data_IF_092604904781
#
_entry.id   IF_092604904781
#
_cell.length_a   1.000
_cell.length_b   1.000
_cell.length_c   1.000
_cell.angle_alpha   90.00
_cell.angle_beta   90.00
_cell.angle_gamma   90.00
#
_symmetry.space_group_name_H-M   'P 1'
#
loop_
_entity.id
_entity.type
_entity.pdbx_description
1 polymer ?
#
# COMPACT_ATOMS: atom_id res chain seq x y z
N UNK A 1 -165.26 -126.17 -197.62
CA UNK A 1 -166.22 -127.54 -197.12
C UNK A 1 -164.38 -128.22 -196.35
N UNK A 2 -164.89 -128.36 -195.22
CA UNK A 2 -165.62 -128.83 -193.72
C UNK A 2 -164.88 -129.45 -192.52
N UNK A 3 -164.83 -129.04 -191.08
CA UNK A 3 -165.83 -129.75 -190.45
C UNK A 3 -164.99 -131.14 -190.23
N UNK A 4 -165.03 -130.94 -188.71
CA UNK A 4 -164.89 -132.34 -187.86
C UNK A 4 -163.39 -132.87 -188.02
N UNK A 5 -162.96 -133.39 -186.14
CA UNK A 5 -163.40 -133.34 -185.37
C UNK A 5 -162.56 -132.82 -183.93
N UNK A 6 -163.05 -132.32 -183.25
CA UNK A 6 -162.59 -131.45 -181.93
C UNK A 6 -161.70 -132.23 -180.70
N UNK A 7 -162.37 -133.92 -180.45
CA UNK A 7 -161.29 -134.64 -179.52
C UNK A 7 -160.04 -134.71 -179.45
N UNK A 8 -159.53 -135.07 -180.32
CA UNK A 8 -157.78 -134.84 -180.18
C UNK A 8 -157.16 -133.66 -179.97
N UNK A 9 -157.36 -132.24 -180.15
CA UNK A 9 -156.52 -131.64 -179.41
C UNK A 9 -156.69 -131.55 -177.88
N UNK A 10 -157.32 -132.21 -177.22
CA UNK A 10 -157.59 -132.23 -175.82
C UNK A 10 -157.06 -133.30 -174.85
N UNK A 11 -156.28 -134.11 -175.98
CA UNK A 11 -155.04 -135.09 -175.14
C UNK A 11 -153.79 -134.49 -175.08
N UNK A 12 -153.68 -133.93 -176.23
CA UNK A 12 -152.11 -133.40 -176.77
C UNK A 12 -151.61 -131.90 -175.27
N UNK A 13 -152.89 -131.27 -175.24
CA UNK A 13 -152.62 -130.29 -174.22
C UNK A 13 -152.24 -130.46 -172.86
N UNK A 14 -153.11 -131.58 -172.70
CA UNK A 14 -152.61 -131.99 -171.03
C UNK A 14 -151.63 -133.22 -170.93
N UNK A 15 -151.00 -133.84 -172.11
CA UNK A 15 -149.50 -134.02 -172.11
C UNK A 15 -148.36 -133.06 -171.63
N UNK A 16 -148.50 -131.88 -172.68
CA UNK A 16 -147.57 -130.89 -172.47
C UNK A 16 -147.48 -130.17 -170.75
N UNK A 17 -148.52 -129.67 -170.56
CA UNK A 17 -148.52 -129.51 -169.12
C UNK A 17 -148.55 -130.01 -167.67
N UNK A 18 -148.08 -131.78 -168.52
CA UNK A 18 -147.81 -132.19 -167.38
C UNK A 18 -146.52 -132.84 -167.40
N UNK A 19 -145.46 -132.53 -168.58
CA UNK A 19 -144.23 -132.77 -169.18
C UNK A 19 -143.66 -130.89 -168.29
N UNK A 20 -144.33 -130.30 -168.35
CA UNK A 20 -143.80 -128.55 -167.74
C UNK A 20 -143.90 -128.87 -166.68
N UNK A 21 -144.95 -129.50 -165.61
CA UNK A 21 -144.71 -129.90 -164.41
C UNK A 21 -143.47 -130.62 -163.76
N UNK A 22 -143.20 -132.05 -164.33
CA UNK A 22 -142.05 -133.09 -163.62
C UNK A 22 -140.74 -132.12 -164.32
N UNK A 23 -140.49 -131.07 -165.52
CA UNK A 23 -139.74 -130.41 -165.80
C UNK A 23 -139.00 -129.56 -164.47
N UNK A 24 -140.28 -128.60 -164.22
CA UNK A 24 -139.93 -127.95 -163.04
C UNK A 24 -139.20 -128.67 -161.53
N UNK A 25 -140.07 -129.86 -161.17
CA UNK A 25 -140.05 -130.37 -160.20
C UNK A 25 -138.52 -130.41 -159.78
N UNK A 26 -137.77 -131.33 -161.25
CA UNK A 26 -136.34 -131.56 -161.32
C UNK A 26 -135.58 -130.84 -161.25
N UNK A 27 -135.89 -129.50 -161.78
CA UNK A 27 -134.80 -128.09 -162.15
C UNK A 27 -134.98 -127.79 -160.37
N UNK A 28 -135.99 -127.48 -159.12
CA UNK A 28 -136.35 -127.68 -158.14
C UNK A 28 -135.44 -128.47 -156.88
N UNK A 29 -135.01 -129.55 -157.71
CA UNK A 29 -134.26 -130.63 -156.87
C UNK A 29 -132.50 -130.25 -157.18
N UNK A 30 -132.49 -130.13 -158.44
CA UNK A 30 -130.67 -130.10 -158.92
C UNK A 30 -130.40 -129.03 -158.02
N UNK A 31 -131.47 -127.49 -157.89
CA UNK A 31 -130.70 -126.33 -157.28
C UNK A 31 -130.16 -126.60 -155.27
N UNK A 32 -131.52 -127.47 -155.13
CA UNK A 32 -130.91 -127.89 -153.83
C UNK A 32 -130.18 -128.97 -153.51
N UNK A 33 -129.77 -129.87 -154.46
CA UNK A 33 -128.49 -130.54 -154.19
C UNK A 33 -127.38 -129.54 -154.52
N UNK A 34 -126.89 -128.71 -154.93
CA UNK A 34 -126.39 -127.34 -155.28
C UNK A 34 -125.83 -126.40 -154.06
N UNK A 35 -127.19 -126.14 -153.70
CA UNK A 35 -126.95 -125.68 -152.36
C UNK A 35 -126.20 -126.19 -150.81
N UNK A 36 -126.84 -127.79 -151.11
CA UNK A 36 -126.14 -128.69 -149.79
C UNK A 36 -124.63 -128.36 -149.86
N UNK A 37 -124.06 -128.77 -151.10
CA UNK A 37 -123.03 -129.36 -151.43
C UNK A 37 -121.80 -128.16 -151.16
N UNK A 38 -122.49 -126.78 -151.40
CA UNK A 38 -121.60 -125.51 -151.30
C UNK A 38 -121.59 -125.05 -149.59
N UNK A 39 -122.60 -125.66 -148.87
CA UNK A 39 -122.19 -125.54 -147.43
C UNK A 39 -121.43 -126.17 -146.60
N UNK A 40 -121.50 -127.64 -147.23
CA UNK A 40 -120.40 -128.52 -146.61
C UNK A 40 -119.25 -127.76 -147.10
N UNK A 41 -118.67 -127.69 -148.35
CA UNK A 41 -117.31 -126.59 -148.60
C UNK A 41 -116.98 -126.08 -147.66
N UNK A 42 -118.05 -125.07 -147.29
CA UNK A 42 -117.59 -124.15 -146.09
C UNK A 42 -117.61 -124.57 -144.87
N UNK A 43 -117.86 -125.76 -144.68
CA UNK A 43 -117.32 -126.11 -143.46
C UNK A 43 -115.94 -126.30 -143.43
N UNK A 44 -115.79 -127.28 -144.21
CA UNK A 44 -114.52 -127.98 -144.01
C UNK A 44 -113.49 -126.66 -144.59
N UNK A 45 -113.51 -125.82 -144.99
CA UNK A 45 -112.20 -124.58 -144.70
C UNK A 45 -112.32 -123.78 -143.96
N UNK A 46 -113.90 -123.48 -143.03
CA UNK A 46 -113.62 -123.12 -141.68
C UNK A 46 -112.47 -123.84 -140.46
N UNK A 47 -112.90 -125.05 -140.71
CA UNK A 47 -112.01 -126.25 -139.60
C UNK A 47 -111.04 -126.24 -139.79
N UNK A 48 -110.20 -125.81 -141.00
CA UNK A 48 -108.87 -126.01 -142.04
C UNK A 48 -107.96 -124.08 -141.12
N UNK A 49 -109.16 -123.56 -141.18
CA UNK A 49 -108.29 -121.79 -140.36
C UNK A 49 -108.06 -121.86 -138.99
N UNK A 50 -109.43 -122.67 -138.60
CA UNK A 50 -109.28 -122.85 -136.89
C UNK A 50 -107.71 -123.66 -136.64
N UNK A 51 -107.80 -124.55 -136.76
CA UNK A 51 -106.40 -125.71 -136.86
C UNK A 51 -104.99 -124.77 -137.26
N UNK A 52 -104.92 -123.74 -138.29
CA UNK A 52 -103.50 -123.40 -138.53
C UNK A 52 -103.25 -121.94 -137.54
N UNK A 53 -104.33 -121.57 -136.87
CA UNK A 53 -104.60 -120.24 -135.54
C UNK A 53 -103.83 -121.37 -134.48
N UNK A 54 -104.18 -122.50 -133.98
CA UNK A 54 -103.40 -122.93 -133.18
C UNK A 54 -102.32 -123.36 -132.99
N UNK A 55 -101.98 -123.76 -134.42
CA UNK A 55 -100.45 -124.09 -134.38
C UNK A 55 -99.75 -122.82 -134.09
N UNK A 56 -99.90 -122.16 -134.60
CA UNK A 56 -99.33 -120.89 -134.45
C UNK A 56 -99.24 -120.03 -133.67
N UNK A 57 -99.90 -120.30 -132.67
CA UNK A 57 -100.03 -119.73 -131.14
C UNK A 57 -98.90 -120.65 -130.27
N UNK A 58 -99.08 -122.41 -130.59
CA UNK A 58 -98.21 -122.51 -129.50
C UNK A 58 -96.71 -122.34 -130.04
N UNK A 59 -96.51 -122.02 -131.34
CA UNK A 59 -94.91 -121.68 -131.59
C UNK A 59 -94.59 -120.66 -131.46
N UNK A 60 -95.04 -119.37 -131.29
CA UNK A 60 -95.24 -118.21 -130.76
C UNK A 60 -94.65 -117.81 -128.89
N UNK A 61 -95.38 -118.90 -128.48
CA UNK A 61 -95.30 -119.26 -126.88
C UNK A 61 -93.77 -119.40 -126.48
N UNK A 62 -93.10 -120.18 -127.43
CA UNK A 62 -91.76 -120.98 -127.34
C UNK A 62 -90.92 -120.27 -127.57
N UNK A 63 -90.86 -119.20 -128.43
CA UNK A 63 -89.80 -118.36 -129.31
C UNK A 63 -90.33 -117.31 -127.87
N UNK A 64 -91.29 -116.59 -127.63
CA UNK A 64 -91.09 -116.18 -126.08
C UNK A 64 -90.75 -116.39 -124.71
N UNK A 65 -90.58 -117.56 -124.41
CA UNK A 65 -89.94 -118.33 -123.50
C UNK A 65 -88.63 -118.06 -123.45
N UNK A 66 -87.85 -118.83 -124.72
CA UNK A 66 -86.33 -118.37 -124.93
C UNK A 66 -86.06 -117.27 -125.39
N UNK A 67 -86.52 -116.28 -125.79
CA UNK A 67 -86.28 -114.87 -125.13
C UNK A 67 -86.21 -113.85 -123.88
N UNK A 68 -86.68 -114.65 -123.14
CA UNK A 68 -86.56 -114.47 -121.24
C UNK A 68 -85.26 -115.20 -120.84
N UNK A 69 -84.87 -116.40 -121.42
CA UNK A 69 -83.70 -117.14 -120.59
C UNK A 69 -82.68 -116.41 -121.09
N UNK A 70 -82.48 -115.83 -122.34
CA UNK A 70 -81.11 -114.93 -122.84
C UNK A 70 -80.76 -114.01 -122.18
N UNK A 71 -81.91 -113.20 -121.58
CA UNK A 71 -82.12 -112.19 -120.59
C UNK A 71 -81.72 -112.08 -119.69
N UNK A 72 -82.11 -113.25 -118.76
CA UNK A 72 -81.97 -113.48 -117.72
C UNK A 72 -80.08 -113.88 -117.18
N UNK A 73 -79.66 -114.66 -117.88
CA UNK A 73 -78.34 -115.11 -118.38
C UNK A 73 -77.29 -113.79 -118.58
N UNK A 74 -77.56 -112.63 -119.38
CA UNK A 74 -76.75 -111.67 -119.45
C UNK A 74 -77.26 -110.42 -117.96
N UNK A 75 -77.97 -110.27 -117.25
CA UNK A 75 -78.32 -109.96 -116.28
C UNK A 75 -76.73 -109.95 -115.48
N UNK A 76 -77.16 -112.12 -115.09
CA UNK A 76 -76.71 -112.26 -113.84
C UNK A 76 -75.12 -112.44 -114.02
N UNK A 77 -74.30 -112.63 -115.84
CA UNK A 77 -73.14 -111.79 -116.48
C UNK A 77 -73.01 -110.60 -115.82
N UNK A 78 -73.61 -109.69 -116.01
CA UNK A 78 -73.51 -108.41 -115.41
C UNK A 78 -73.02 -108.29 -113.85
N UNK A 79 -74.16 -108.60 -113.01
CA UNK A 79 -73.79 -108.98 -112.05
C UNK A 79 -72.49 -109.07 -111.52
N UNK A 80 -71.87 -110.35 -111.78
CA UNK A 80 -70.94 -110.89 -111.26
C UNK A 80 -69.72 -110.20 -111.97
N UNK A 81 -69.74 -109.69 -112.97
CA UNK A 81 -69.01 -108.24 -113.87
C UNK A 81 -68.38 -106.99 -112.42
N UNK A 82 -69.88 -106.72 -111.95
CA UNK A 82 -69.57 -105.50 -111.49
C UNK A 82 -69.20 -106.16 -109.66
N UNK A 83 -69.51 -106.89 -109.21
CA UNK A 83 -68.77 -107.66 -107.80
C UNK A 83 -67.25 -107.82 -108.19
N UNK A 84 -66.68 -107.91 -109.35
CA UNK A 84 -65.23 -108.25 -109.58
C UNK A 84 -64.50 -106.60 -109.66
N UNK A 85 -64.98 -105.86 -110.36
CA UNK A 85 -65.02 -104.61 -110.24
C UNK A 85 -64.68 -104.18 -109.08
N UNK A 86 -66.44 -103.88 -108.00
CA UNK A 86 -65.94 -103.42 -106.74
C UNK A 86 -64.93 -103.93 -105.98
N UNK A 87 -64.94 -105.28 -105.73
CA UNK A 87 -63.81 -106.00 -105.20
C UNK A 87 -62.25 -105.28 -105.85
N UNK A 88 -62.23 -105.42 -106.59
CA UNK A 88 -60.95 -104.99 -107.01
C UNK A 88 -60.57 -103.26 -106.91
N UNK A 89 -61.24 -102.65 -106.78
CA UNK A 89 -61.25 -101.21 -106.57
C UNK A 89 -61.01 -101.01 -105.10
N UNK A 90 -61.83 -101.96 -104.01
CA UNK A 90 -61.76 -101.79 -102.63
C UNK A 90 -60.21 -102.23 -102.11
N UNK A 91 -60.02 -103.27 -102.53
CA UNK A 91 -58.27 -103.20 -102.92
C UNK A 91 -57.19 -102.69 -103.08
N UNK A 92 -57.49 -102.03 -104.09
CA UNK A 92 -56.52 -101.32 -104.48
C UNK A 92 -57.02 -99.43 -103.70
N UNK A 93 -57.83 -99.01 -102.97
CA UNK A 93 -57.86 -98.14 -101.74
C UNK A 93 -57.50 -98.25 -100.60
N UNK A 94 -57.66 -99.47 -100.35
CA UNK A 94 -56.92 -100.40 -99.24
C UNK A 94 -55.24 -100.31 -98.95
N UNK A 95 -54.64 -100.77 -100.54
CA UNK A 95 -53.21 -100.36 -100.42
C UNK A 95 -52.39 -98.91 -100.87
N UNK A 96 -53.47 -97.93 -101.34
CA UNK A 96 -52.99 -96.81 -101.37
C UNK A 96 -52.75 -95.96 -99.42
N UNK A 97 -54.30 -96.00 -99.17
CA UNK A 97 -54.31 -96.13 -97.47
C UNK A 97 -53.17 -96.68 -96.85
N UNK A 98 -52.75 -97.59 -96.80
CA UNK A 98 -51.83 -98.43 -96.17
C UNK A 98 -49.98 -97.85 -96.85
N UNK A 99 -49.86 -97.69 -97.82
CA UNK A 99 -48.81 -96.62 -98.14
C UNK A 99 -48.50 -95.29 -97.48
N UNK A 100 -49.67 -94.24 -97.80
CA UNK A 100 -49.94 -93.07 -96.60
C UNK A 100 -49.82 -93.06 -95.47
N UNK A 101 -50.38 -93.90 -94.44
CA UNK A 101 -49.90 -94.15 -93.39
C UNK A 101 -48.69 -94.27 -93.19
N UNK A 102 -48.32 -95.67 -94.24
CA UNK A 102 -46.42 -95.45 -93.97
C UNK A 102 -45.37 -94.33 -94.02
N UNK A 103 -46.10 -93.28 -94.98
CA UNK A 103 -45.12 -92.49 -95.33
C UNK A 103 -45.24 -91.24 -94.62
N UNK A 104 -46.76 -91.25 -94.08
CA UNK A 104 -46.84 -89.94 -92.45
C UNK A 104 -45.88 -90.68 -91.58
N UNK A 105 -46.12 -91.87 -90.98
CA UNK A 105 -45.06 -92.53 -89.97
C UNK A 105 -43.30 -92.64 -90.33
N UNK A 106 -43.09 -92.63 -91.74
CA UNK A 106 -41.40 -92.33 -91.97
C UNK A 106 -41.30 -90.83 -91.41
N UNK A 107 -42.29 -90.18 -91.92
CA UNK A 107 -41.95 -87.79 -92.00
C UNK A 107 -41.88 -87.87 -90.28
N UNK A 108 -42.82 -88.85 -89.67
CA UNK A 108 -42.86 -88.59 -88.36
C UNK A 108 -41.23 -88.92 -87.56
N UNK A 109 -41.22 -90.22 -88.12
CA UNK A 109 -39.86 -90.79 -87.14
C UNK A 109 -38.64 -89.43 -87.53
N UNK A 110 -38.91 -89.15 -88.84
CA UNK A 110 -37.66 -88.38 -89.29
C UNK A 110 -37.32 -86.78 -88.64
N UNK A 111 -39.09 -86.14 -88.35
CA UNK A 111 -38.80 -84.98 -87.39
C UNK A 111 -38.29 -85.51 -86.03
N UNK A 112 -38.88 -86.66 -85.35
CA UNK A 112 -38.25 -87.11 -84.56
C UNK A 112 -37.04 -86.94 -84.38
N UNK A 113 -36.40 -87.43 -85.05
CA UNK A 113 -34.77 -87.48 -84.85
C UNK A 113 -33.97 -86.36 -85.17
N UNK A 114 -34.62 -85.26 -86.28
CA UNK A 114 -33.74 -83.98 -86.34
C UNK A 114 -34.22 -83.01 -85.23
N UNK A 115 -35.20 -82.89 -84.62
CA UNK A 115 -35.75 -82.72 -83.27
C UNK A 115 -34.50 -83.06 -82.43
N UNK A 116 -34.36 -84.67 -81.70
CA UNK A 116 -33.01 -84.60 -81.15
C UNK A 116 -31.69 -84.24 -81.53
N UNK A 117 -31.01 -84.17 -82.82
CA UNK A 117 -30.05 -83.79 -82.95
C UNK A 117 -29.92 -82.25 -83.00
N UNK A 118 -30.72 -81.46 -83.80
CA UNK A 118 -30.80 -80.24 -82.92
C UNK A 118 -30.80 -79.78 -81.27
N UNK A 119 -31.62 -80.15 -80.70
CA UNK A 119 -31.59 -80.49 -79.19
C UNK A 119 -29.77 -80.76 -78.92
N UNK A 120 -29.23 -81.45 -79.03
CA UNK A 120 -27.89 -82.11 -78.88
C UNK A 120 -27.00 -80.82 -78.84
N UNK A 121 -27.23 -80.52 -80.30
CA UNK A 121 -26.57 -79.41 -81.02
C UNK A 121 -26.43 -77.81 -80.10
N UNK A 122 -27.94 -77.96 -79.47
CA UNK A 122 -27.75 -76.62 -78.90
C UNK A 122 -27.20 -76.55 -77.69
N UNK A 123 -27.60 -77.83 -77.06
CA UNK A 123 -26.80 -77.93 -75.33
C UNK A 123 -25.00 -78.04 -75.95
N UNK A 124 -24.28 -78.32 -76.78
CA UNK A 124 -23.03 -78.61 -76.86
C UNK A 124 -22.61 -76.88 -77.32
N UNK A 125 -23.51 -76.17 -77.87
CA UNK A 125 -22.92 -74.57 -77.94
C UNK A 125 -23.09 -73.80 -76.95
N UNK A 126 -24.25 -74.00 -76.22
CA UNK A 126 -24.52 -73.83 -74.31
C UNK A 126 -23.22 -73.80 -73.97
N UNK A 127 -22.72 -75.23 -73.40
CA UNK A 127 -21.74 -75.29 -73.20
C UNK A 127 -20.68 -75.06 -73.13
N UNK A 128 -20.19 -74.99 -74.48
CA UNK A 128 -18.76 -74.15 -74.91
C UNK A 128 -19.08 -72.26 -74.86
N UNK A 129 -20.10 -71.60 -74.89
CA UNK A 129 -20.18 -70.79 -74.20
C UNK A 129 -20.16 -70.02 -73.08
N UNK A 130 -20.76 -71.16 -71.87
CA UNK A 130 -20.67 -71.05 -70.58
C UNK A 130 -19.28 -71.24 -70.38
N UNK A 131 -18.14 -72.12 -70.94
CA UNK A 131 -17.14 -72.44 -70.39
C UNK A 131 -16.17 -71.05 -70.91
N UNK A 132 -16.24 -70.74 -72.29
CA UNK A 132 -15.95 -69.15 -72.42
C UNK A 132 -15.98 -68.45 -72.21
N UNK A 133 -17.32 -67.85 -71.05
CA UNK A 133 -17.60 -67.10 -70.11
C UNK A 133 -16.76 -67.05 -69.00
N UNK A 134 -16.79 -68.61 -68.25
CA UNK A 134 -15.93 -69.06 -67.11
C UNK A 134 -14.15 -68.22 -67.32
N UNK A 135 -13.67 -68.76 -68.31
CA UNK A 135 -12.25 -68.70 -68.85
C UNK A 135 -12.02 -67.05 -68.98
N UNK A 136 -13.06 -66.08 -69.33
CA UNK A 136 -13.20 -64.94 -69.56
C UNK A 136 -13.04 -64.04 -68.08
N UNK A 137 -14.16 -64.53 -67.38
CA UNK A 137 -14.23 -64.31 -65.45
C UNK A 137 -12.88 -64.67 -64.99
N UNK A 138 -12.29 -65.65 -64.60
CA UNK A 138 -11.29 -66.35 -64.45
C UNK A 138 -10.00 -65.52 -64.71
N UNK A 139 -9.64 -65.00 -66.00
CA UNK A 139 -8.79 -63.75 -66.37
C UNK A 139 -8.48 -62.72 -65.86
N UNK A 140 -9.80 -62.08 -66.01
CA UNK A 140 -10.46 -61.15 -65.28
C UNK A 140 -9.96 -60.71 -64.00
N UNK A 141 -10.31 -61.80 -63.32
CA UNK A 141 -10.35 -61.67 -61.23
C UNK A 141 -8.63 -62.01 -61.50
N UNK A 142 -7.94 -62.73 -62.27
CA UNK A 142 -6.62 -62.59 -62.35
C UNK A 142 -5.48 -61.25 -62.29
N UNK A 143 -6.23 -60.50 -63.16
CA UNK A 143 -5.77 -59.82 -64.03
C UNK A 143 -5.95 -58.55 -63.05
N UNK A 144 -6.94 -58.33 -62.20
CA UNK A 144 -7.58 -57.78 -61.25
C UNK A 144 -6.87 -57.80 -60.04
N UNK A 145 -6.65 -59.05 -59.79
CA UNK A 145 -5.54 -59.57 -58.53
C UNK A 145 -4.18 -59.30 -58.33
N UNK A 146 -3.50 -59.46 -59.80
CA UNK A 146 -2.55 -58.52 -60.52
C UNK A 146 -2.11 -57.44 -60.35
N UNK A 147 -3.16 -56.21 -60.93
CA UNK A 147 -3.51 -55.04 -60.68
C UNK A 147 -3.24 -54.26 -59.12
N UNK A 148 -3.99 -55.22 -58.17
CA UNK A 148 -4.18 -54.92 -56.88
C UNK A 148 -2.71 -54.96 -56.16
N UNK A 149 -2.24 -56.16 -56.38
CA UNK A 149 -1.24 -55.99 -55.88
C UNK A 149 0.40 -55.41 -56.60
N UNK A 150 0.55 -55.26 -57.60
CA UNK A 150 1.46 -54.06 -58.26
C UNK A 150 1.14 -52.38 -57.64
N UNK A 151 -0.38 -52.32 -57.16
CA UNK A 151 -0.35 -50.76 -56.83
C UNK A 151 -0.03 -50.90 -55.07
N UNK A 152 -0.32 -52.07 -54.21
CA UNK A 152 0.20 -52.22 -53.21
C UNK A 152 1.71 -51.87 -52.89
N UNK A 153 2.16 -52.54 -54.17
CA UNK A 153 3.59 -52.27 -54.24
C UNK A 153 4.46 -51.21 -54.51
N UNK A 154 3.76 -50.96 -55.07
CA UNK A 154 4.11 -49.53 -55.62
C UNK A 154 4.01 -47.69 -54.75
N UNK A 155 2.96 -48.28 -53.88
CA UNK A 155 2.31 -47.56 -52.76
C UNK A 155 3.44 -47.46 -51.13
N UNK A 156 3.92 -48.56 -50.99
CA UNK A 156 4.81 -48.98 -50.52
C UNK A 156 6.57 -48.59 -50.48
N UNK A 157 6.07 -48.53 -52.02
CA UNK A 157 7.63 -47.76 -52.44
C UNK A 157 7.85 -46.67 -51.79
N UNK A 158 6.60 -45.66 -52.83
CA UNK A 158 6.56 -44.11 -52.24
C UNK A 158 6.14 -43.67 -50.79
N UNK A 159 6.21 -44.58 -50.41
CA UNK A 159 6.14 -44.21 -48.74
C UNK A 159 7.36 -44.56 -48.10
N UNK A 160 8.16 -45.60 -48.04
CA UNK A 160 9.34 -45.58 -47.69
C UNK A 160 10.60 -44.40 -48.29
N UNK A 161 9.91 -44.20 -49.94
CA UNK A 161 10.70 -43.12 -50.12
C UNK A 161 11.11 -41.83 -49.79
N UNK A 162 8.93 -41.13 -49.33
CA UNK A 162 9.26 -40.31 -48.93
C UNK A 162 9.16 -40.33 -47.02
N UNK A 163 9.30 -41.31 -46.60
CA UNK A 163 10.01 -41.24 -45.03
C UNK A 163 11.71 -41.50 -45.10
N UNK A 164 12.13 -41.85 -45.94
CA UNK A 164 13.68 -41.47 -45.98
C UNK A 164 14.00 -39.87 -46.64
N UNK A 165 13.17 -39.48 -47.50
CA UNK A 165 13.74 -38.05 -47.57
C UNK A 165 13.20 -37.07 -46.32
N UNK A 166 11.88 -37.58 -45.58
CA UNK A 166 11.69 -36.82 -44.48
C UNK A 166 12.49 -36.81 -43.26
N UNK A 167 13.70 -37.82 -42.73
CA UNK A 167 13.86 -38.65 -42.36
C UNK A 167 15.74 -37.71 -42.65
N UNK A 168 16.41 -37.38 -43.51
CA UNK A 168 17.36 -37.03 -44.60
C UNK A 168 16.82 -35.15 -44.05
N UNK A 169 15.71 -34.87 -44.23
CA UNK A 169 15.07 -33.34 -43.70
C UNK A 169 15.38 -33.03 -42.41
N UNK A 170 14.82 -33.71 -41.73
CA UNK A 170 15.15 -33.56 -40.26
C UNK A 170 16.50 -33.41 -40.02
N UNK A 171 17.29 -34.69 -40.29
CA UNK A 171 18.82 -34.57 -40.02
C UNK A 171 19.65 -33.61 -40.03
N UNK A 172 19.53 -33.12 -41.66
CA UNK A 172 19.82 -31.65 -41.47
C UNK A 172 19.20 -30.48 -41.17
N UNK A 173 18.16 -30.64 -40.68
CA UNK A 173 17.65 -29.29 -40.46
C UNK A 173 18.35 -29.23 -38.41
N UNK A 174 18.16 -30.47 -38.05
CA UNK A 174 18.87 -30.28 -36.60
C UNK A 174 20.01 -30.18 -36.40
N UNK A 175 20.53 -30.85 -37.67
CA UNK A 175 22.81 -30.22 -37.44
C UNK A 175 22.78 -28.75 -38.03
N UNK A 176 21.89 -28.00 -38.86
CA UNK A 176 21.75 -26.68 -38.55
C UNK A 176 21.61 -25.62 -37.71
N UNK A 177 20.73 -26.55 -36.65
CA UNK A 177 19.93 -26.02 -35.64
C UNK A 177 20.88 -25.89 -34.85
N UNK A 178 21.91 -27.02 -34.59
CA UNK A 178 22.73 -26.96 -33.56
C UNK A 178 23.92 -26.15 -33.82
N UNK A 179 24.81 -26.33 -35.14
CA UNK A 179 25.55 -25.27 -35.57
C UNK A 179 25.46 -23.98 -35.32
N UNK A 180 23.79 -23.15 -35.54
CA UNK A 180 23.13 -21.73 -35.29
C UNK A 180 23.34 -21.78 -33.44
N UNK A 181 22.94 -22.93 -32.93
CA UNK A 181 23.07 -22.60 -31.15
C UNK A 181 24.80 -22.49 -31.00
N UNK A 182 25.50 -23.31 -31.50
CA UNK A 182 26.67 -23.28 -30.95
C UNK A 182 27.20 -22.04 -31.79
N UNK A 183 27.16 -21.01 -32.72
CA UNK A 183 27.07 -19.73 -33.23
C UNK A 183 26.72 -18.83 -32.17
N UNK A 184 25.39 -18.88 -31.80
CA UNK A 184 24.71 -18.19 -30.49
C UNK A 184 25.65 -18.08 -29.49
N UNK A 185 26.51 -19.36 -28.89
CA UNK A 185 27.27 -18.76 -27.36
C UNK A 185 27.81 -18.70 -27.64
N UNK A 186 28.95 -18.84 -28.96
CA UNK A 186 30.30 -18.25 -29.15
C UNK A 186 30.43 -16.42 -29.22
N UNK A 187 29.02 -16.16 -29.89
CA UNK A 187 28.68 -14.61 -30.44
C UNK A 187 28.44 -14.12 -28.25
N UNK A 188 27.98 -15.16 -27.87
CA UNK A 188 27.26 -14.72 -26.06
C UNK A 188 28.15 -14.86 -25.39
N UNK A 189 29.70 -15.49 -25.64
CA UNK A 189 30.50 -15.33 -24.89
C UNK A 189 31.79 -14.37 -25.44
N UNK A 190 31.89 -13.84 -26.44
CA UNK A 190 32.69 -13.06 -27.08
C UNK A 190 32.16 -11.38 -26.65
N UNK A 191 30.65 -11.25 -26.34
CA UNK A 191 30.50 -10.32 -26.40
C UNK A 191 30.57 -10.27 -24.35
N UNK A 192 30.05 -10.95 -23.63
CA UNK A 192 30.25 -10.99 -22.31
C UNK A 192 32.01 -10.60 -21.93
N UNK A 193 33.05 -11.44 -22.82
CA UNK A 193 34.78 -11.03 -22.49
C UNK A 193 34.55 -9.66 -23.27
N UNK A 194 34.01 -9.27 -23.82
CA UNK A 194 34.08 -7.72 -24.54
C UNK A 194 34.10 -6.83 -23.70
N UNK A 195 33.02 -7.45 -22.68
CA UNK A 195 32.00 -5.86 -21.93
C UNK A 195 32.63 -6.06 -20.67
N UNK A 196 33.49 -7.65 -20.10
CA UNK A 196 34.48 -7.48 -19.09
C UNK A 196 35.47 -6.89 -19.25
N UNK A 197 36.00 -6.85 -20.41
CA UNK A 197 37.24 -6.11 -20.63
C UNK A 197 37.17 -4.35 -20.47
N UNK A 198 36.04 -4.21 -21.40
CA UNK A 198 35.70 -2.52 -20.94
C UNK A 198 35.35 -1.98 -19.71
N UNK A 199 34.47 -2.89 -18.76
CA UNK A 199 33.99 -2.81 -17.24
C UNK A 199 35.66 -2.80 -16.78
N UNK A 200 36.37 -3.92 -16.89
CA UNK A 200 37.70 -3.46 -16.18
C UNK A 200 38.27 -2.20 -16.44
N UNK A 201 38.15 -2.22 -17.79
CA UNK A 201 39.03 -0.99 -18.17
C UNK A 201 38.76 0.61 -17.38
N UNK A 202 37.17 0.72 -17.83
CA UNK A 202 36.50 2.15 -16.53
C UNK A 202 37.01 2.10 -15.63
N UNK A 203 36.44 0.56 -14.93
CA UNK A 203 37.23 0.68 -13.09
C UNK A 203 38.79 0.98 -12.87
N UNK A 204 39.32 0.34 -13.72
CA UNK A 204 41.26 1.05 -13.85
C UNK A 204 41.13 2.64 -13.77
N UNK A 205 40.60 2.89 -14.58
CA UNK A 205 40.49 4.76 -14.79
C UNK A 205 39.49 5.42 -14.03
N UNK A 206 38.54 4.53 -13.43
CA UNK A 206 38.05 5.05 -12.24
C UNK A 206 38.53 5.44 -10.71
N UNK A 207 39.62 4.32 -10.63
CA UNK A 207 40.29 4.25 -9.34
C UNK A 207 41.78 5.19 -9.83
N UNK A 208 42.32 5.36 -10.49
CA UNK A 208 43.19 6.36 -11.16
C UNK A 208 42.77 7.64 -10.48
N UNK A 209 41.53 8.29 -11.19
CA UNK A 209 40.94 9.42 -10.81
C UNK A 209 40.79 9.53 -9.83
N UNK A 210 40.34 8.70 -8.72
CA UNK A 210 39.76 9.10 -7.41
C UNK A 210 41.51 8.92 -6.84
N UNK A 211 42.49 7.95 -6.87
CA UNK A 211 43.70 7.80 -6.14
C UNK A 211 44.13 9.41 -6.53
N UNK A 212 44.52 9.48 -7.78
CA UNK A 212 45.34 11.32 -7.81
C UNK A 212 44.49 12.39 -7.18
N UNK A 213 42.80 12.59 -7.53
CA UNK A 213 42.18 13.38 -6.37
C UNK A 213 42.38 12.90 -4.47
N UNK A 214 42.33 12.15 -4.39
CA UNK A 214 42.95 11.62 -3.01
C UNK A 214 44.47 12.51 -2.57
N UNK A 215 45.42 12.24 -3.60
CA UNK A 215 46.60 12.93 -3.80
C UNK A 215 46.52 14.73 -3.29
N UNK A 216 45.56 14.77 -4.41
CA UNK A 216 45.74 16.46 -4.86
C UNK A 216 45.36 17.06 -3.04
N UNK A 217 44.17 16.30 -2.30
CA UNK A 217 43.43 16.67 -1.24
C UNK A 217 44.08 16.83 -0.29
N UNK A 218 44.93 15.73 -0.14
CA UNK A 218 46.01 15.45 0.99
C UNK A 218 46.94 16.75 0.90
N UNK A 219 47.79 16.83 -0.10
CA UNK A 219 48.56 17.94 -0.42
C UNK A 219 47.90 19.19 -0.01
N UNK A 220 46.32 19.39 -0.15
CA UNK A 220 45.59 20.72 0.07
C UNK A 220 45.73 20.47 1.52
N UNK A 221 45.18 19.58 1.87
CA UNK A 221 45.58 19.51 4.12
C UNK A 221 47.02 19.87 4.63
N UNK A 222 48.26 19.25 3.55
CA UNK A 222 49.15 19.10 4.46
C UNK A 222 49.87 21.05 4.06
N UNK A 223 49.19 21.42 3.33
CA UNK A 223 49.69 23.23 2.95
C UNK A 223 48.78 23.79 3.86
N UNK A 224 47.15 23.50 4.01
CA UNK A 224 46.64 24.26 5.20
C UNK A 224 46.92 24.12 6.35
N UNK A 225 47.63 22.96 6.97
CA UNK A 225 48.44 22.57 8.55
C UNK A 225 49.25 23.42 8.37
N UNK A 226 49.89 23.57 7.36
CA UNK A 226 51.70 24.01 7.27
C UNK A 226 51.07 25.85 7.64
N UNK A 227 50.29 26.67 6.67
CA UNK A 227 49.80 27.33 6.91
C UNK A 227 49.15 27.83 8.30
N UNK A 228 48.68 27.25 8.88
CA UNK A 228 47.79 27.24 10.32
C UNK A 228 48.88 27.22 11.56
N UNK A 229 50.24 26.48 11.33
CA UNK A 229 51.08 26.54 12.03
C UNK A 229 51.65 28.16 11.98
N UNK A 230 52.16 28.06 10.73
CA UNK A 230 52.96 29.50 11.11
C UNK A 230 52.16 30.83 11.30
N UNK A 231 50.76 30.87 11.00
CA UNK A 231 49.97 31.87 12.08
C UNK A 231 49.95 32.07 13.18
N UNK A 232 49.66 30.50 13.54
CA UNK A 232 49.63 30.49 15.30
C UNK A 232 51.26 31.01 15.71
N UNK A 233 52.09 30.27 15.12
CA UNK A 233 53.79 31.02 15.76
C UNK A 233 53.73 32.08 16.05
N UNK A 234 53.48 32.69 14.18
CA UNK A 234 54.00 34.19 14.11
C UNK A 234 52.62 34.94 15.46
N UNK A 235 51.28 34.64 15.53
CA UNK A 235 50.50 35.58 16.74
C UNK A 235 51.03 34.89 17.69
N UNK A 236 51.47 33.82 18.30
CA UNK A 236 52.26 33.47 19.52
C UNK A 236 53.57 34.58 20.02
N UNK A 237 54.47 34.70 18.67
CA UNK A 237 55.16 35.89 18.87
C UNK A 237 54.96 36.91 18.94
N UNK A 238 53.76 37.46 18.20
CA UNK A 238 53.15 38.90 18.51
C UNK A 238 52.62 39.02 19.75
N UNK A 239 52.39 38.15 20.71
CA UNK A 239 51.62 37.77 22.08
C UNK A 239 52.84 38.02 22.62
N UNK A 240 54.26 37.38 22.31
CA UNK A 240 55.24 37.31 23.58
C UNK A 240 55.97 38.88 23.90
N UNK A 241 55.79 38.88 22.57
CA UNK A 241 56.41 40.77 22.16
C UNK A 241 55.38 41.83 23.12
N UNK A 242 54.24 41.60 22.59
CA UNK A 242 53.35 42.39 23.24
C UNK A 242 53.39 41.96 24.76
N UNK A 243 53.24 41.03 25.62
CA UNK A 243 53.61 40.70 27.02
C UNK A 243 55.17 41.42 27.70
N UNK A 244 55.94 41.42 26.61
CA UNK A 244 57.44 41.58 27.11
C UNK A 244 57.46 43.26 27.21
N UNK A 245 56.61 44.07 26.22
CA UNK A 245 56.49 45.61 26.17
C UNK A 245 55.32 45.81 27.26
N UNK A 246 54.13 45.29 27.73
CA UNK A 246 53.41 45.57 28.70
C UNK A 246 54.02 45.51 30.07
N UNK A 247 55.12 44.32 30.40
CA UNK A 247 55.74 44.09 31.15
C UNK A 247 57.04 45.93 31.20
N UNK A 248 57.71 45.92 30.72
CA UNK A 248 58.32 46.59 30.33
C UNK A 248 57.99 48.14 30.45
N UNK A 249 56.75 48.59 29.89
CA UNK A 249 55.80 49.76 30.20
C UNK A 249 55.17 49.20 32.65
N UNK A 250 54.87 48.60 32.29
CA UNK A 250 54.43 48.57 33.86
C UNK A 250 55.61 48.75 35.05
N UNK A 251 57.09 48.47 34.68
CA UNK A 251 58.13 48.17 35.35
C UNK A 251 58.62 49.83 35.39
N UNK A 252 58.62 50.41 33.87
CA UNK A 252 58.80 51.73 33.86
C UNK A 252 58.09 52.55 34.67
N UNK A 253 56.66 52.39 34.25
CA UNK A 253 55.60 52.98 35.66
C UNK A 253 55.86 53.03 37.32
N UNK A 254 56.09 51.44 37.56
CA UNK A 254 56.07 51.63 39.01
C UNK A 254 57.51 52.00 39.15
N UNK A 255 58.80 52.09 38.21
CA UNK A 255 59.94 52.53 38.77
C UNK A 255 60.11 54.72 38.60
N UNK A 256 58.98 55.06 37.76
CA UNK A 256 58.76 56.47 37.81
C UNK A 256 58.02 56.93 38.97
N UNK A 257 56.97 56.45 39.30
CA UNK A 257 56.28 56.42 40.85
C UNK A 257 57.09 56.04 41.71
N UNK A 258 57.87 55.32 42.27
CA UNK A 258 58.83 54.85 43.22
C UNK A 258 59.80 56.39 43.33
N UNK A 259 60.58 57.00 42.01
CA UNK A 259 61.12 58.07 41.99
C UNK A 259 60.00 59.41 42.39
N UNK A 260 59.15 59.65 42.00
CA UNK A 260 58.17 60.57 42.36
C UNK A 260 57.96 60.17 43.78
N UNK A 261 57.54 59.21 44.06
CA UNK A 261 57.15 59.03 45.39
C UNK A 261 58.61 59.45 46.23
N UNK A 262 59.07 58.97 46.48
CA UNK A 262 60.69 59.52 46.71
C UNK A 262 61.42 60.76 46.67
N UNK A 263 60.72 61.54 45.74
CA UNK A 263 61.18 62.50 45.91
C UNK A 263 60.18 63.71 46.14
N UNK A 264 58.62 62.98 46.43
CA UNK A 264 57.69 63.52 47.25
C UNK A 264 58.16 63.65 48.92
N UNK A 265 58.73 62.56 49.53
CA UNK A 265 59.25 62.23 50.44
C UNK A 265 60.30 63.14 50.78
N UNK A 266 61.59 63.33 49.97
CA UNK A 266 62.23 64.17 50.31
C UNK A 266 61.60 65.86 50.34
N UNK A 267 61.08 66.14 49.06
CA UNK A 267 60.32 67.48 49.69
C UNK A 267 59.79 67.82 50.68
N UNK A 268 58.83 66.80 51.14
CA UNK A 268 58.06 67.11 52.66
C UNK A 268 58.98 66.73 54.20
N UNK A 269 60.43 66.11 53.89
CA UNK A 269 61.16 66.33 54.93
C UNK A 269 62.06 67.28 54.90
N UNK A 270 62.53 68.13 53.39
CA UNK A 270 63.19 69.59 53.59
C UNK A 270 62.47 70.80 53.85
N UNK A 271 60.88 70.41 53.51
CA UNK A 271 59.94 71.50 54.55
C UNK A 271 59.79 71.32 55.40
N UNK A 272 59.65 70.17 56.10
CA UNK A 272 59.85 69.78 57.10
C UNK A 272 60.70 70.56 58.27
N UNK A 273 61.94 69.87 58.02
CA UNK A 273 63.15 70.47 58.75
C UNK A 273 63.38 72.38 58.59
N UNK A 274 62.66 72.66 57.24
CA UNK A 274 62.74 74.29 57.04
C UNK A 274 62.09 74.96 58.35
N UNK A 275 61.15 74.08 58.48
CA UNK A 275 59.83 75.05 59.13
C UNK A 275 59.93 74.32 60.52
N UNK A 276 60.54 73.20 61.11
CA UNK A 276 61.06 73.36 62.13
C UNK A 276 62.02 74.36 62.62
N UNK A 277 63.18 74.23 61.73
CA UNK A 277 64.32 75.41 61.96
C UNK A 277 63.56 76.62 62.23
N UNK A 278 62.96 77.08 61.64
CA UNK A 278 62.16 78.29 61.36
C UNK A 278 61.23 78.76 62.61
N UNK A 279 60.72 77.55 63.44
CA UNK A 279 59.87 77.46 64.55
C UNK A 279 61.18 77.65 65.60
N UNK A 280 62.04 77.20 65.61
CA UNK A 280 62.92 76.52 66.35
C UNK A 280 63.61 78.48 66.87
N UNK A 281 63.94 79.23 65.69
CA UNK A 281 64.46 80.50 65.59
C UNK A 281 63.36 81.52 66.19
N UNK A 282 62.25 81.18 66.04
CA UNK A 282 61.37 81.71 66.10
C UNK A 282 60.97 81.77 67.92
N UNK A 283 60.88 80.94 68.21
CA UNK A 283 61.34 80.38 69.49
C UNK A 283 62.06 80.82 70.44
N UNK A 284 63.04 80.69 70.04
CA UNK A 284 63.96 81.38 70.46
C UNK A 284 64.22 82.85 70.83
N UNK A 285 63.75 83.26 69.75
CA UNK A 285 63.61 85.04 69.62
C UNK A 285 62.31 85.12 70.61
N UNK A 286 61.59 84.72 70.42
CA UNK A 286 60.31 84.63 71.39
C UNK A 286 60.42 84.62 72.85
N UNK A 287 61.61 84.04 73.78
CA UNK A 287 62.16 83.38 74.66
C UNK A 287 62.74 84.64 75.34
N UNK A 288 63.76 85.07 74.09
CA UNK A 288 65.01 86.25 74.60
C UNK A 288 64.03 87.58 74.53
N UNK A 289 63.33 87.76 74.17
CA UNK A 289 61.95 89.28 74.05
C UNK A 289 61.39 88.80 75.47
N UNK A 290 60.87 87.85 75.85
CA UNK A 290 60.60 87.75 76.93
C UNK A 290 61.27 87.50 78.34
N UNK A 291 62.41 86.82 78.19
CA UNK A 291 63.50 87.36 78.92
C UNK A 291 64.30 88.86 79.20
N UNK A 292 64.10 89.39 78.60
CA UNK A 292 64.11 91.06 78.02
C UNK A 292 63.37 91.66 79.19
N UNK A 293 62.03 91.38 78.79
CA UNK A 293 60.46 92.09 78.98
C UNK A 293 60.64 91.97 80.46
N UNK A 294 61.10 90.51 81.11
CA UNK A 294 60.96 89.81 82.93
C UNK A 294 61.94 90.77 83.19
N UNK A 295 63.62 90.93 82.67
CA UNK A 295 64.50 91.74 83.26
C UNK A 295 64.09 93.06 83.45
N UNK A 296 63.53 94.09 82.19
CA UNK A 296 62.87 95.39 82.31
C UNK A 296 61.92 95.58 83.70
N UNK A 297 60.76 94.50 83.63
CA UNK A 297 59.56 94.49 84.43
C UNK A 297 60.67 94.27 86.21
N UNK A 298 61.63 93.48 86.37
CA UNK A 298 62.49 93.56 87.56
C UNK A 298 63.00 94.83 87.66
N UNK A 299 63.69 95.61 86.90
CA UNK A 299 64.35 96.83 87.13
C UNK A 299 62.88 97.69 87.92
N UNK A 300 62.20 97.78 87.38
CA UNK A 300 61.12 98.68 87.44
C UNK A 300 60.52 98.40 89.17
N UNK A 301 60.06 97.28 89.25
CA UNK A 301 59.66 96.63 90.88
C UNK A 301 60.53 96.78 91.81
N UNK A 302 61.82 96.88 91.37
CA UNK A 302 62.91 97.69 92.34
C UNK A 302 62.80 98.53 92.81
N UNK A 303 62.47 99.46 91.98
CA UNK A 303 62.75 100.95 91.52
C UNK A 303 61.40 101.40 92.58
N UNK A 304 60.48 100.49 92.17
CA UNK A 304 59.32 100.80 92.75
C UNK A 304 59.52 100.65 94.49
N UNK A 305 60.12 99.48 94.45
CA UNK A 305 60.13 99.23 96.15
C UNK A 305 61.17 99.98 97.49
N UNK A 306 61.98 100.44 96.24
CA UNK A 306 62.98 101.40 97.32
C UNK A 306 62.37 102.88 97.15
N UNK A 307 61.52 103.26 96.12
CA UNK A 307 60.71 104.66 96.99
C UNK A 307 59.85 104.48 98.12
N UNK A 308 58.81 103.48 98.15
CA UNK A 308 58.05 102.89 99.27
C UNK A 308 59.09 103.01 100.59
N UNK A 309 59.94 102.01 100.45
CA UNK A 309 60.65 102.24 101.53
C UNK A 309 61.17 103.42 102.43
N UNK A 310 61.95 104.19 101.28
CA UNK A 310 61.86 105.69 101.51
C UNK A 310 60.47 106.39 102.39
N UNK A 311 59.63 105.99 102.13
CA UNK A 311 58.32 106.69 103.14
C UNK A 311 58.10 106.50 104.81
N UNK A 312 58.97 105.24 105.26
CA UNK A 312 58.49 104.67 106.45
C UNK A 312 59.43 104.81 107.03
N UNK A 313 61.21 105.38 106.79
CA UNK A 313 61.87 105.72 107.98
C UNK A 313 61.43 107.25 108.50
N UNK A 314 60.73 107.61 108.13
CA UNK A 314 60.43 109.21 108.70
C UNK A 314 59.66 109.14 109.91
N UNK A 315 59.03 108.02 110.13
CA UNK A 315 57.34 107.68 111.37
C UNK A 315 57.87 107.26 112.83
N UNK A 316 59.05 106.93 113.04
CA UNK A 316 59.91 106.60 114.32
C UNK A 316 59.21 107.35 115.41
N UNK A 317 58.89 108.49 115.44
CA UNK A 317 58.95 109.42 116.73
C UNK A 317 57.95 110.18 116.75
N UNK A 318 57.05 109.48 115.99
CA UNK A 318 55.61 109.82 116.11
C UNK A 318 54.11 109.52 117.40
N UNK A 319 54.38 110.75 118.62
CA UNK A 319 53.27 110.38 119.92
C UNK A 319 52.25 109.82 119.36
N UNK A 320 51.87 109.57 118.13
CA UNK A 320 50.47 108.94 117.89
C UNK A 320 50.46 107.54 118.24
N UNK A 321 51.86 106.81 118.55
CA UNK A 321 52.40 105.47 118.20
C UNK A 321 52.63 104.97 120.03
N UNK A 322 52.40 106.06 121.11
CA UNK A 322 52.81 105.69 122.59
C UNK A 322 51.79 105.50 123.16
N UNK A 323 51.28 103.65 123.72
CA UNK A 323 50.61 103.09 124.25
C UNK A 323 50.55 103.57 125.66
N UNK A 324 49.46 104.33 126.16
CA UNK A 324 49.51 104.70 127.47
C UNK A 324 48.46 103.71 128.29
N UNK A 325 49.72 103.28 129.35
CA UNK A 325 49.13 102.23 130.50
C UNK A 325 47.91 103.10 131.43
N UNK A 326 46.60 102.47 131.38
CA UNK A 326 45.74 102.90 131.65
C UNK A 326 45.06 102.88 133.37
N UNK A 327 46.40 102.09 134.20
CA UNK A 327 46.34 102.10 135.74
C UNK A 327 45.39 100.59 136.00
N UNK A 328 45.28 99.91 134.97
CA UNK A 328 44.52 98.66 135.95
C UNK A 328 45.73 97.81 136.79
N UNK A 329 45.83 97.18 137.76
CA UNK A 329 46.33 96.95 138.53
C UNK A 329 45.91 95.44 138.91
N UNK A 330 46.89 94.33 138.78
CA UNK A 330 46.48 92.94 139.69
C UNK A 330 47.35 92.53 140.81
N UNK A 331 46.36 92.31 141.97
CA UNK A 331 47.02 92.58 143.30
C UNK A 331 46.44 90.87 143.76
N UNK A 332 47.91 90.17 144.33
CA UNK A 332 47.83 88.36 144.75
C UNK A 332 47.46 88.46 146.11
N UNK A 333 46.47 88.06 146.67
CA UNK A 333 46.07 87.92 148.25
C UNK A 333 46.54 85.97 148.25
N UNK A 334 46.52 85.10 149.23
CA UNK A 334 46.54 83.56 149.43
C UNK A 334 45.87 83.08 149.11
N UNK A 335 44.77 83.87 148.81
CA UNK A 335 43.52 82.78 148.60
C UNK A 335 43.00 83.15 147.03
N UNK A 336 43.33 84.31 146.54
CA UNK A 336 42.38 84.98 145.78
C UNK A 336 43.34 85.57 144.85
N UNK A 337 42.82 85.91 143.60
CA UNK A 337 43.52 87.12 143.08
C UNK A 337 42.44 88.36 142.56
N UNK A 338 43.15 89.52 142.82
CA UNK A 338 42.18 91.07 142.96
C UNK A 338 42.47 91.52 141.68
N UNK A 339 41.80 91.47 140.45
CA UNK A 339 41.87 92.84 139.55
C UNK A 339 41.43 93.81 139.70
N UNK A 340 41.81 95.02 140.04
CA UNK A 340 41.14 96.51 139.87
C UNK A 340 41.09 96.67 138.85
N UNK A 341 40.02 96.57 137.78
CA UNK A 341 40.07 97.03 136.24
C UNK A 341 39.51 98.64 136.04
N UNK A 342 40.55 99.55 135.65
CA UNK A 342 39.83 100.63 135.59
C UNK A 342 39.04 101.15 134.46
N UNK A 343 37.92 101.41 134.43
CA UNK A 343 36.91 101.34 134.38
C UNK A 343 36.08 102.56 134.56
N UNK A 344 36.09 103.75 134.15
CA UNK A 344 35.43 104.89 134.07
C UNK A 344 33.42 104.93 133.79
N UNK A 345 32.81 105.06 134.59
CA UNK A 345 31.68 105.63 134.51
C UNK A 345 30.61 104.88 133.02
N UNK A 346 31.37 106.06 132.12
CA UNK A 346 30.83 106.48 131.07
C UNK A 346 31.35 105.32 130.13
N UNK A 347 32.44 104.76 130.43
CA UNK A 347 33.14 103.46 129.24
C UNK A 347 32.80 102.20 129.97
N UNK A 348 31.57 102.08 130.67
CA UNK A 348 31.46 100.40 131.79
C UNK A 348 30.84 99.50 130.53
N UNK A 349 30.00 99.70 129.27
CA UNK A 349 30.23 98.65 128.35
C UNK A 349 30.84 98.54 127.13
N UNK A 350 31.83 99.74 127.09
CA UNK A 350 33.25 99.45 125.92
C UNK A 350 34.58 98.91 126.46
N UNK A 351 34.61 98.81 127.90
CA UNK A 351 35.46 97.84 128.35
C UNK A 351 34.98 96.33 129.01
N UNK A 352 36.01 95.39 128.10
CA UNK A 352 35.19 93.99 128.62
C UNK A 352 36.68 93.29 129.23
N UNK A 353 35.86 92.77 130.77
CA UNK A 353 37.15 92.28 131.26
C UNK A 353 36.90 90.42 130.88
N UNK A 354 38.14 89.87 130.01
CA UNK A 354 37.32 88.75 130.40
C UNK A 354 38.38 87.74 131.30
N UNK A 355 37.85 87.02 132.00
CA UNK A 355 39.03 86.13 132.85
C UNK A 355 39.50 84.94 132.20
N UNK A 356 40.36 84.43 131.65
CA UNK A 356 40.56 83.09 131.73
C UNK A 356 41.76 82.13 132.75
N UNK A 357 41.73 81.02 132.30
CA UNK A 357 41.99 80.07 133.55
C UNK A 357 43.30 80.17 133.95
N UNK A 358 44.63 81.09 132.62
CA UNK A 358 45.49 81.35 133.23
C UNK A 358 45.82 82.86 133.03
N UNK A 359 45.04 83.85 133.22
CA UNK A 359 45.14 85.20 132.33
C UNK A 359 43.62 86.37 132.44
N UNK A 360 43.40 86.99 132.98
CA UNK A 360 43.11 88.22 132.81
C UNK A 360 43.31 89.00 131.67
N UNK A 361 42.34 89.34 130.43
CA UNK A 361 42.59 90.46 129.63
C UNK A 361 41.24 91.61 129.77
N UNK A 362 41.81 92.51 129.72
CA UNK A 362 41.19 94.21 129.90
C UNK A 362 40.91 94.83 128.81
N UNK A 363 40.39 94.49 127.60
CA UNK A 363 40.36 95.33 126.53
C UNK A 363 39.23 96.26 126.17
N UNK A 364 39.56 97.43 125.93
CA UNK A 364 38.82 98.65 126.00
C UNK A 364 38.68 99.44 124.19
N UNK A 365 37.41 99.60 123.90
CA UNK A 365 37.62 100.37 122.29
C UNK A 365 36.90 102.08 123.14
N UNK A 366 38.07 103.15 122.89
CA UNK A 366 37.79 104.84 122.85
C UNK A 366 37.36 105.18 121.88
N UNK A 367 36.05 105.69 121.57
CA UNK A 367 36.03 106.58 120.19
C UNK A 367 35.85 107.82 120.54
N UNK A 368 37.32 108.54 120.27
CA UNK A 368 36.89 110.15 120.95
C UNK A 368 36.62 110.89 119.16
N UNK A 369 35.53 111.56 119.71
CA UNK A 369 34.56 112.12 118.50
C UNK A 369 34.87 113.85 118.74
N UNK A 370 36.40 114.39 118.25
CA UNK A 370 35.83 115.97 118.53
C UNK A 370 35.62 116.63 116.78
N UNK A 371 34.39 117.17 117.10
CA UNK A 371 33.77 117.99 116.04
C UNK A 371 33.82 119.39 116.18
N UNK A 372 35.35 120.39 115.53
CA UNK A 372 35.26 121.77 114.86
C UNK A 372 34.95 122.01 113.46
N UNK A 373 33.85 122.61 114.28
CA UNK A 373 33.61 123.54 112.30
C UNK A 373 33.64 124.68 112.05
N UNK A 374 34.53 125.23 111.39
CA UNK A 374 35.13 126.73 111.41
C UNK A 374 34.53 126.96 109.68
N UNK A 375 34.37 128.38 109.37
CA UNK A 375 33.44 128.77 107.74
C UNK A 375 33.98 128.23 106.56
N UNK A 376 35.25 127.47 106.71
CA UNK A 376 35.67 127.29 104.95
C UNK A 376 36.37 125.64 105.06
N UNK A 377 36.25 125.11 106.42
CA UNK A 377 36.46 123.44 106.27
C UNK A 377 35.94 123.10 107.62
N UNK A 378 34.92 121.73 107.44
CA UNK A 378 34.92 120.88 108.16
C UNK A 378 35.81 120.03 108.70
N UNK A 379 36.40 120.09 109.55
CA UNK A 379 37.27 118.89 110.17
C UNK A 379 37.22 118.38 111.43
N UNK A 380 36.48 116.81 111.35
CA UNK A 380 36.19 115.58 112.25
C UNK A 380 37.53 114.98 112.26
N UNK A 381 37.59 114.45 113.15
CA UNK A 381 39.08 113.64 113.78
C UNK A 381 38.22 112.61 114.99
N UNK A 382 38.21 111.29 114.01
CA UNK A 382 37.67 110.20 114.70
C UNK A 382 38.43 109.68 115.07
N UNK A 383 39.16 109.67 116.45
CA UNK A 383 40.30 108.68 116.97
C UNK A 383 39.52 107.58 117.27
N UNK A 384 39.81 106.49 117.00
CA UNK A 384 39.17 105.41 117.90
C UNK A 384 40.93 104.48 118.47
N UNK A 385 40.66 103.91 119.85
CA UNK A 385 41.71 103.94 120.47
C UNK A 385 40.93 102.40 120.48
N UNK A 386 42.03 101.29 120.29
CA UNK A 386 41.72 100.02 121.02
C UNK A 386 43.18 99.38 122.15
N UNK A 387 42.51 99.43 123.66
CA UNK A 387 43.69 99.24 124.06
C UNK A 387 43.57 97.64 124.42
N UNK A 388 44.36 96.61 124.61
CA UNK A 388 44.14 95.71 125.44
C UNK A 388 45.44 95.61 126.22
N UNK A 389 44.82 95.59 127.66
CA UNK A 389 46.49 94.98 128.98
C UNK A 389 45.43 93.35 128.94
N UNK A 390 46.82 92.58 129.04
CA UNK A 390 47.00 91.24 129.59
C UNK A 390 47.83 90.98 131.13
N UNK A 391 46.89 90.56 132.26
CA UNK A 391 47.69 90.02 133.22
C UNK A 391 47.70 88.75 133.30
N UNK A 392 48.93 87.76 133.58
CA UNK A 392 48.69 86.43 133.45
C UNK A 392 48.66 86.41 135.17
N UNK A 393 47.79 85.15 135.50
CA UNK A 393 47.79 84.52 136.73
C UNK A 393 48.80 83.36 136.78
N UNK A 394 49.63 83.20 138.21
CA UNK A 394 50.58 82.38 138.12
C UNK A 394 50.25 80.95 138.68
N UNK A 395 48.78 81.18 139.20
CA UNK A 395 48.02 79.71 139.27
C UNK A 395 46.68 79.85 138.95
N UNK A 396 46.42 78.36 138.67
CA UNK A 396 44.94 78.21 137.59
C UNK A 396 43.87 78.76 138.70
N UNK A 397 43.15 79.41 138.19
CA UNK A 397 41.98 80.18 139.03
C UNK A 397 40.58 79.43 138.87
N UNK A 398 39.43 79.22 139.41
CA UNK A 398 38.16 78.69 139.51
C UNK A 398 37.25 79.88 139.17
N UNK A 399 37.20 79.98 138.17
CA UNK A 399 36.35 80.94 137.26
C UNK A 399 34.61 81.21 137.34
N UNK A 400 34.27 79.64 138.31
CA UNK A 400 33.07 79.58 138.90
C UNK A 400 32.65 80.42 140.20
N UNK A 401 33.85 80.72 140.69
CA UNK A 401 33.60 81.16 142.05
C UNK A 401 34.22 82.63 142.14
N UNK A 402 34.55 83.35 140.65
CA UNK A 402 34.72 84.65 140.84
C UNK A 402 33.36 85.73 141.03
N UNK A 403 33.94 86.66 142.14
CA UNK A 403 32.65 87.80 142.44
C UNK A 403 33.11 89.18 141.41
N UNK A 404 32.49 89.84 140.95
CA UNK A 404 32.76 91.27 140.75
C UNK A 404 32.11 91.89 141.01
N UNK A 405 32.51 93.07 141.77
CA UNK A 405 32.26 94.21 142.66
C UNK A 405 32.23 95.57 142.03
N UNK A 406 31.94 96.58 141.73
CA UNK A 406 32.30 97.74 141.38
C UNK A 406 32.11 98.63 142.53
N UNK A 407 33.48 99.32 142.75
CA UNK A 407 33.55 100.21 143.40
C UNK A 407 34.21 101.70 142.73
N UNK A 408 33.13 102.66 142.32
CA UNK A 408 33.23 103.72 141.36
C UNK A 408 33.55 103.48 139.91
N UNK A 409 34.87 103.87 139.89
CA UNK A 409 35.82 103.94 138.46
C UNK A 409 36.36 102.64 138.44
N UNK A 410 36.23 101.59 139.40
CA UNK A 410 37.13 100.52 139.38
C UNK A 410 36.27 99.07 139.60
N UNK A 411 35.99 98.53 138.60
CA UNK A 411 35.83 96.87 138.61
C UNK A 411 36.54 96.32 139.10
N UNK A 412 36.42 95.62 140.30
CA UNK A 412 37.21 94.98 141.39
C UNK A 412 36.78 93.30 141.01
N UNK A 413 37.23 92.49 140.83
CA UNK A 413 37.42 90.97 140.33
C UNK A 413 37.80 90.08 141.54
N UNK A 414 37.35 89.96 142.23
CA UNK A 414 38.04 88.86 143.16
C UNK A 414 38.16 87.27 142.58
N UNK A 415 39.07 86.79 142.41
CA UNK A 415 38.80 85.21 141.54
C UNK A 415 39.46 84.35 142.50
N UNK A 416 38.96 83.25 142.69
CA UNK A 416 39.76 82.34 144.17
C UNK A 416 40.67 81.46 143.16
N UNK A 417 41.69 81.28 143.81
CA UNK A 417 42.93 80.49 143.12
C UNK A 417 41.98 79.22 143.49
N UNK A 418 42.34 78.11 142.65
CA UNK A 418 42.10 76.61 142.34
C UNK A 418 43.04 75.58 143.26
N UNK A 419 42.67 75.13 143.83
CA UNK A 419 44.03 74.08 145.05
C UNK A 419 43.72 72.83 144.11
N UNK A 420 45.15 73.02 143.59
CA UNK A 420 45.48 72.03 142.57
C UNK A 420 45.01 70.69 142.64
N UNK A 421 44.56 69.55 143.51
CA UNK A 421 44.29 68.49 143.91
C UNK A 421 43.16 67.70 143.56
N UNK A 422 42.82 66.97 142.38
CA UNK A 422 42.12 67.09 141.38
C UNK A 422 40.90 65.90 142.12
N UNK A 423 39.64 66.24 140.75
CA UNK A 423 39.27 64.68 140.57
C UNK A 423 37.87 65.21 139.47
N UNK A 424 38.54 64.74 138.44
CA UNK A 424 37.36 63.92 137.33
C UNK A 424 35.67 64.40 137.63
N UNK A 425 34.92 64.38 136.32
CA UNK A 425 34.47 63.38 135.38
C UNK A 425 34.20 63.99 134.00
N UNK A 426 34.51 62.88 133.38
CA UNK A 426 33.49 62.86 131.81
C UNK A 426 31.86 63.54 131.67
N UNK A 427 31.87 64.19 130.90
CA UNK A 427 31.00 63.41 129.42
C UNK A 427 31.92 64.44 128.39
#
# INVERSE_FOLDING_TARGET
>A
MSSIDNSTRKSQQAELNELQTEFNRKKKQISKENDDQLEELRGHYAEKKENVRESNEAAINHIRQRQREMVDESVEQRRQLSENYNTRTANLQKSYDEKLNETRDKRQQQLATVQEDSGKKIKETEDYAQNQIGAIREKSAADVQNAKERYNKDMKEINSFAEKRLENQRTSNEKAISNEVERGKNVQENLRVKQEKEFAEVRERGEGKIAAQQQVQEKKLARSDADAEKRYEKNQQQWDSKEKNLNSQYSQRVMQNKKAYEKELKNQHDHFQSTYVKNNAANRESLSIQEEMYAKELAATRAEFVKEAGKYQTKENDPFYKVENRGSVLQESSNFYVLRAFVPEHEKDAVRVNIQKDKAIVAGQRAFKDKVEDESKAVSSSSFQTFREEFNFDKPIIAEGMTRERDGDFVVYTIPKGSATGFSRKA
#
